data_IF_126592393177
#
_entry.id   IF_126592393177
#
_cell.length_a   1.000
_cell.length_b   1.000
_cell.length_c   1.000
_cell.angle_alpha   90.00
_cell.angle_beta   90.00
_cell.angle_gamma   90.00
#
_symmetry.space_group_name_H-M   'P 1'
#
loop_
_entity.id
_entity.type
_entity.pdbx_description
1 polymer ?
#
# COMPACT_ATOMS: atom_id res chain seq x y z
N UNK A 1 18.46 19.47 20.77
CA UNK A 1 18.79 19.36 19.19
C UNK A 1 20.01 18.17 19.27
N UNK A 2 21.04 17.34 20.16
CA UNK A 2 21.11 16.14 19.23
C UNK A 2 21.50 15.12 20.58
N UNK A 3 20.84 14.49 21.28
CA UNK A 3 20.38 13.34 22.23
C UNK A 3 19.31 12.64 20.94
N UNK A 4 18.30 13.36 19.88
CA UNK A 4 17.31 12.47 20.34
C UNK A 4 17.07 12.16 18.61
N UNK A 5 18.04 12.20 17.57
CA UNK A 5 18.16 12.26 16.25
C UNK A 5 18.10 11.10 15.48
N UNK A 6 18.58 10.23 16.16
CA UNK A 6 19.05 8.37 15.76
C UNK A 6 18.07 7.54 16.30
N UNK A 7 18.03 7.95 17.58
CA UNK A 7 17.10 6.80 18.88
C UNK A 7 15.37 7.10 18.90
N UNK A 8 15.19 7.98 18.44
CA UNK A 8 13.10 8.29 18.40
C UNK A 8 13.07 8.23 17.11
N UNK A 9 14.04 9.02 15.93
CA UNK A 9 13.02 8.92 14.43
C UNK A 9 12.45 7.67 13.95
N UNK A 10 13.35 6.26 14.36
CA UNK A 10 12.43 4.88 14.00
C UNK A 10 11.09 5.33 14.39
N UNK A 11 11.47 5.12 16.20
CA UNK A 11 9.43 5.74 17.13
C UNK A 11 8.50 7.00 16.32
N UNK A 12 9.21 8.16 15.83
CA UNK A 12 8.46 8.63 15.39
C UNK A 12 7.82 8.33 13.81
N UNK A 13 8.83 8.01 13.21
CA UNK A 13 7.99 7.56 11.69
C UNK A 13 7.13 6.13 11.88
N UNK A 14 7.30 4.80 12.89
CA UNK A 14 6.43 4.03 13.21
C UNK A 14 5.56 4.59 13.58
N UNK A 15 5.43 5.92 15.00
CA UNK A 15 4.01 6.57 14.95
C UNK A 15 3.17 7.04 14.19
N UNK A 16 4.15 7.74 13.14
CA UNK A 16 3.23 8.38 11.50
C UNK A 16 2.34 7.29 11.07
N UNK A 17 3.04 6.40 11.04
CA UNK A 17 2.71 4.92 10.13
C UNK A 17 1.45 4.48 10.67
N UNK A 18 1.76 4.34 12.35
CA UNK A 18 0.40 3.72 12.82
C UNK A 18 -0.58 4.49 13.07
N UNK A 19 -0.66 6.05 13.06
CA UNK A 19 -1.55 6.93 13.34
C UNK A 19 -2.26 6.97 12.15
N UNK A 20 -1.48 7.10 10.82
CA UNK A 20 -2.55 7.12 9.50
C UNK A 20 -2.54 5.67 9.17
N UNK A 21 -2.38 4.51 9.71
CA UNK A 21 -3.22 3.16 9.43
C UNK A 21 -4.33 2.94 10.07
N UNK A 22 -4.40 3.79 11.12
CA UNK A 22 -5.32 3.67 12.33
C UNK A 22 -6.83 4.14 11.50
N UNK A 23 -5.63 5.63 10.60
CA UNK A 23 -6.88 6.78 10.73
C UNK A 23 -7.61 5.88 9.22
N UNK A 24 -6.85 5.45 8.32
CA UNK A 24 -6.78 4.60 7.13
C UNK A 24 -8.01 3.11 7.34
N UNK A 25 -7.67 2.87 8.43
CA UNK A 25 -8.87 1.40 8.80
C UNK A 25 -10.41 2.14 9.17
N UNK A 26 -10.60 3.10 9.37
CA UNK A 26 -11.77 3.80 9.84
C UNK A 26 -12.23 4.35 8.29
N UNK A 27 -11.41 5.21 7.36
CA UNK A 27 -11.64 5.05 6.06
C UNK A 27 -12.35 3.99 5.50
N UNK A 28 -11.66 3.19 5.60
CA UNK A 28 -11.95 1.98 4.38
C UNK A 28 -13.30 1.95 4.79
N UNK A 29 -13.64 1.23 6.25
CA UNK A 29 -14.57 1.17 7.25
C UNK A 29 -15.92 1.64 6.23
N UNK A 30 -15.47 2.49 6.67
CA UNK A 30 -16.84 4.08 5.75
C UNK A 30 -16.93 3.73 4.29
N UNK A 31 -15.69 3.26 3.51
CA UNK A 31 -16.25 2.63 1.73
C UNK A 31 -16.96 1.29 1.42
N UNK A 32 -16.67 0.57 2.71
CA UNK A 32 -17.37 -0.76 2.60
C UNK A 32 -18.74 -0.22 3.02
N UNK A 33 -18.77 0.25 4.33
CA UNK A 33 -20.39 0.75 5.03
C UNK A 33 -21.28 1.30 3.28
N UNK A 34 -20.63 2.04 2.89
CA UNK A 34 -21.21 2.98 1.93
C UNK A 34 -22.25 2.16 0.94
N UNK A 35 -23.04 2.63 -0.25
CA UNK A 35 -23.80 2.38 -0.99
C UNK A 35 -22.64 2.41 -2.19
N UNK A 36 -23.39 0.81 -3.15
CA UNK A 36 -22.63 1.27 -4.47
C UNK A 36 -22.56 2.33 -5.20
N UNK A 37 -23.63 2.83 -5.38
CA UNK A 37 -23.38 4.32 -6.54
C UNK A 37 -22.63 5.63 -5.78
N UNK A 38 -22.14 5.25 -4.79
CA UNK A 38 -21.69 6.37 -4.07
C UNK A 38 -20.45 6.07 -3.44
N UNK A 39 -19.70 4.56 -3.50
CA UNK A 39 -18.37 4.29 -3.41
C UNK A 39 -16.99 5.06 -4.23
N UNK A 40 -17.36 5.22 -5.93
CA UNK A 40 -16.47 6.04 -6.01
C UNK A 40 -16.40 7.55 -5.81
N UNK A 41 -17.26 8.21 -5.49
CA UNK A 41 -17.38 9.35 -5.40
C UNK A 41 -16.78 9.69 -3.88
N UNK A 42 -16.85 8.95 -2.92
CA UNK A 42 -16.30 8.82 -1.50
C UNK A 42 -15.36 9.07 -1.45
N UNK A 43 -14.91 7.25 -2.71
CA UNK A 43 -13.10 7.66 -2.89
C UNK A 43 -12.31 8.72 -3.40
N UNK A 44 -12.64 9.28 -4.01
CA UNK A 44 -12.12 10.64 -4.81
C UNK A 44 -12.03 11.23 -3.67
N UNK A 45 -13.08 11.56 -3.17
CA UNK A 45 -13.07 12.62 -1.85
C UNK A 45 -11.85 12.31 -0.47
N UNK A 46 -12.25 11.01 -0.34
CA UNK A 46 -11.13 10.43 0.59
C UNK A 46 -9.37 10.51 0.09
N UNK A 47 -9.67 10.16 -1.33
CA UNK A 47 -8.37 10.16 -2.00
C UNK A 47 -7.57 11.66 -1.66
N UNK A 48 -8.08 12.43 -2.60
CA UNK A 48 -7.87 14.27 -2.00
C UNK A 48 -7.32 14.38 -0.95
N UNK A 49 -8.28 14.24 0.13
CA UNK A 49 -7.99 14.74 1.23
C UNK A 49 -7.00 13.66 1.92
N UNK A 50 -6.35 12.82 1.65
CA UNK A 50 -5.34 11.87 2.62
C UNK A 50 -4.14 12.73 1.66
N UNK A 51 -3.84 13.08 0.25
CA UNK A 51 -3.15 13.63 -0.43
C UNK A 51 -2.73 14.76 0.04
N UNK A 52 -3.45 15.56 0.56
CA UNK A 52 -3.42 16.58 0.72
C UNK A 52 -2.64 17.18 2.57
N UNK A 53 -3.80 15.86 3.37
CA UNK A 53 -3.04 15.72 4.69
C UNK A 53 -1.59 15.14 4.47
N UNK A 54 -1.34 14.42 3.67
CA UNK A 54 0.00 13.53 3.75
C UNK A 54 1.31 14.60 3.23
N UNK A 55 0.68 15.71 2.52
CA UNK A 55 1.53 16.45 1.61
C UNK A 55 1.95 17.98 2.95
N UNK A 56 1.30 18.08 3.47
CA UNK A 56 1.17 19.36 4.77
C UNK A 56 2.11 18.06 6.05
N UNK A 57 2.29 16.78 6.42
CA UNK A 57 2.73 15.86 7.10
C UNK A 57 4.13 16.01 6.38
N UNK A 58 4.26 16.23 5.00
CA UNK A 58 5.79 15.65 4.72
C UNK A 58 6.16 16.93 4.68
N UNK A 59 5.45 18.24 5.16
CA UNK A 59 6.28 19.51 5.01
C UNK A 59 6.43 19.59 6.58
N UNK A 60 5.92 19.36 7.18
CA UNK A 60 6.24 19.31 8.87
C UNK A 60 7.33 18.35 9.22
N UNK A 61 7.43 17.17 8.52
CA UNK A 61 8.33 16.21 8.83
C UNK A 61 9.56 16.50 8.21
N UNK A 62 10.04 17.09 6.86
CA UNK A 62 10.61 17.32 5.83
C UNK A 62 12.40 16.89 6.41
N UNK A 63 12.33 17.35 7.75
CA UNK A 63 13.82 16.54 8.46
C UNK A 63 14.12 15.32 8.28
N UNK A 64 12.98 14.68 8.89
CA UNK A 64 13.26 13.34 8.96
C UNK A 64 13.37 12.76 7.44
N UNK A 65 12.68 12.84 6.60
CA UNK A 65 12.93 12.77 4.88
C UNK A 65 14.18 12.97 4.40
N UNK A 66 14.74 13.90 5.00
CA UNK A 66 15.98 14.51 4.80
C UNK A 66 17.72 13.76 4.95
N UNK A 67 16.78 14.05 6.65
CA UNK A 67 18.25 12.99 6.96
C UNK A 67 17.98 11.67 7.59
N UNK A 68 16.94 11.01 8.43
CA UNK A 68 16.71 9.61 9.01
C UNK A 68 16.20 9.04 7.90
N UNK A 69 15.13 9.00 7.24
CA UNK A 69 15.08 7.76 5.86
C UNK A 69 15.64 7.91 4.88
N UNK A 70 16.81 8.92 4.52
CA UNK A 70 18.01 9.05 3.27
C UNK A 70 19.31 7.99 4.22
N UNK A 71 19.47 8.15 5.63
CA UNK A 71 20.43 7.20 6.14
C UNK A 71 20.00 5.48 5.96
N UNK A 72 19.02 5.52 5.86
CA UNK A 72 18.00 4.35 6.30
C UNK A 72 17.01 3.56 4.85
N UNK A 73 17.35 3.60 3.76
CA UNK A 73 16.48 3.57 2.93
C UNK A 73 16.04 1.92 2.74
N UNK A 74 16.56 1.03 3.24
CA UNK A 74 16.12 -0.28 3.18
C UNK A 74 14.96 -0.89 4.07
N UNK A 75 15.03 0.88 5.41
CA UNK A 75 13.94 0.47 6.23
C UNK A 75 12.70 1.32 6.08
N UNK A 76 13.17 2.28 5.31
CA UNK A 76 11.93 3.23 5.65
C UNK A 76 12.02 4.15 3.84
N UNK A 77 10.84 4.42 3.47
CA UNK A 77 10.41 5.12 2.45
C UNK A 77 10.08 6.70 3.05
N UNK A 78 10.26 7.58 1.86
CA UNK A 78 10.16 9.10 2.18
C UNK A 78 8.47 8.90 3.33
N UNK A 79 7.92 10.27 3.62
CA UNK A 79 6.83 9.69 4.44
C UNK A 79 5.28 9.91 3.59
N UNK A 80 5.80 10.81 2.37
CA UNK A 80 4.59 11.15 1.65
C UNK A 80 4.46 9.60 1.41
N UNK A 81 5.35 8.64 0.56
CA UNK A 81 5.06 7.61 -0.39
C UNK A 81 4.77 6.60 1.11
N UNK A 82 5.23 6.55 2.08
CA UNK A 82 4.37 5.89 3.12
C UNK A 82 3.14 5.90 3.43
N UNK A 83 2.40 7.38 3.39
CA UNK A 83 1.11 7.17 3.34
C UNK A 83 0.17 6.84 2.23
N UNK A 84 1.18 7.16 1.13
CA UNK A 84 0.24 6.45 0.07
C UNK A 84 0.52 4.73 -0.09
N UNK A 85 1.38 4.00 0.58
CA UNK A 85 1.76 3.26 0.50
C UNK A 85 0.31 2.23 1.52
N UNK A 86 0.23 2.77 2.83
CA UNK A 86 -0.79 2.56 3.52
C UNK A 86 -2.01 2.91 2.81
N UNK A 87 -2.74 3.71 2.15
CA UNK A 87 -3.63 4.13 1.48
C UNK A 87 -4.01 3.18 0.34
N UNK A 88 -2.82 2.55 -0.10
CA UNK A 88 -3.05 1.32 -1.00
C UNK A 88 -3.82 0.22 -0.31
N UNK A 89 -2.60 0.02 0.27
CA UNK A 89 -3.04 -1.33 1.31
C UNK A 89 -4.27 -1.79 1.81
N UNK A 90 -4.47 -0.49 2.61
CA UNK A 90 -5.89 -0.35 3.72
C UNK A 90 -7.19 -0.51 3.18
N UNK A 91 -7.25 0.39 2.38
CA UNK A 91 -8.53 1.20 1.47
C UNK A 91 -8.41 0.32 0.05
N UNK A 92 -7.61 0.32 -0.63
CA UNK A 92 -8.12 -0.01 -1.91
C UNK A 92 -7.19 -1.85 -1.66
N UNK A 93 -6.54 -2.56 -0.94
CA UNK A 93 -6.15 -3.87 -0.56
C UNK A 93 -7.61 -4.51 -0.17
N UNK A 94 -8.64 -3.63 0.16
CA UNK A 94 -10.02 -4.87 0.77
C UNK A 94 -10.51 -4.53 -0.49
N UNK A 95 -10.61 -6.12 -1.00
CA UNK A 95 -10.89 -7.05 -1.61
C UNK A 95 -12.70 -6.47 -1.77
N UNK A 96 -13.48 -5.91 -1.02
CA UNK A 96 -14.74 -5.55 -1.09
C UNK A 96 -14.71 -3.96 -2.07
N UNK A 97 -13.78 -3.22 -1.05
CA UNK A 97 -13.58 -1.88 -1.54
C UNK A 97 -13.09 -2.01 -3.18
N UNK A 98 -11.67 -2.85 -3.71
CA UNK A 98 -11.41 -3.04 -4.88
C UNK A 98 -12.58 -3.70 -5.79
N UNK A 99 -13.17 -4.52 -5.72
CA UNK A 99 -13.95 -5.13 -6.28
C UNK A 99 -15.24 -4.46 -7.19
N UNK A 100 -15.91 -3.75 -6.05
CA UNK A 100 -16.62 -2.73 -6.11
C UNK A 100 -16.73 -1.32 -7.44
N UNK A 101 -15.47 -1.11 -6.87
CA UNK A 101 -14.39 -0.08 -7.20
C UNK A 101 -14.27 -0.44 -8.99
N UNK A 102 -13.21 -1.19 -9.04
CA UNK A 102 -13.51 -1.80 -10.44
C UNK A 102 -15.03 -2.39 -11.13
N UNK A 103 -15.61 -2.76 -10.39
CA UNK A 103 -17.21 -2.84 -11.33
C UNK A 103 -17.84 -1.48 -11.16
N UNK A 104 -17.70 -0.49 -11.12
CA UNK A 104 -18.34 0.82 -11.31
C UNK A 104 -17.66 1.59 -12.43
N UNK A 105 -16.53 1.48 -12.00
CA UNK A 105 -15.47 1.84 -13.31
C UNK A 105 -15.61 1.08 -14.48
N UNK A 106 -16.14 -0.03 -14.54
CA UNK A 106 -15.96 -0.59 -16.23
C UNK A 106 -17.48 -0.28 -16.55
N UNK A 107 -18.39 -0.38 -15.53
CA UNK A 107 -20.05 0.14 -15.47
C UNK A 107 -19.63 1.36 -16.54
N UNK A 108 -19.64 2.55 -16.09
CA UNK A 108 -19.35 3.63 -16.19
C UNK A 108 -18.69 4.04 -18.09
N UNK A 109 -17.52 2.85 -18.10
CA UNK A 109 -17.12 2.85 -19.02
C UNK A 109 -17.58 2.13 -20.26
N UNK A 110 -18.39 0.75 -19.69
CA UNK A 110 -19.35 0.43 -21.03
C UNK A 110 -20.62 1.53 -20.95
N UNK A 111 -20.93 2.26 -20.42
CA UNK A 111 -22.07 3.13 -20.70
C UNK A 111 -21.34 4.52 -21.82
N UNK A 112 -20.56 4.80 -21.93
CA UNK A 112 -19.40 5.40 -22.66
C UNK A 112 -19.54 4.88 -24.08
N UNK A 113 -19.27 3.69 -23.93
CA UNK A 113 -19.06 2.83 -25.26
C UNK A 113 -20.51 2.77 -25.97
N UNK A 114 -21.41 2.47 -25.02
CA UNK A 114 -22.70 2.33 -25.87
C UNK A 114 -23.62 3.96 -26.15
N UNK A 115 -22.42 4.54 -25.95
CA UNK A 115 -22.88 5.98 -26.53
C UNK A 115 -24.01 6.75 -25.15
N UNK A 116 -24.02 6.29 -24.22
CA UNK A 116 -24.77 6.74 -23.11
C UNK A 116 -23.65 7.85 -22.86
N UNK A 117 -24.26 8.77 -22.18
CA UNK A 117 -23.75 10.03 -21.56
C UNK A 117 -23.17 9.30 -19.91
N UNK A 118 -21.82 9.78 -20.13
CA UNK A 118 -20.90 9.22 -18.56
C UNK A 118 -21.57 10.39 -17.52
N UNK A 119 -22.00 9.72 -16.52
CA UNK A 119 -23.02 10.61 -15.07
C UNK A 119 -21.94 11.84 -15.12
N UNK A 120 -20.40 11.45 -14.74
CA UNK A 120 -19.09 12.14 -14.41
C UNK A 120 -17.71 11.32 -14.41
N UNK A 121 -17.54 12.05 -15.91
CA UNK A 121 -15.59 12.26 -16.51
C UNK A 121 -15.25 12.15 -15.77
N UNK A 122 -15.12 13.65 -14.88
CA UNK A 122 -14.10 13.61 -13.77
C UNK A 122 -13.56 12.80 -12.70
N UNK A 123 -14.79 12.25 -12.15
CA UNK A 123 -14.79 11.08 -10.85
C UNK A 123 -13.95 9.89 -11.41
N UNK A 124 -14.43 9.66 -12.89
CA UNK A 124 -13.48 7.99 -13.36
C UNK A 124 -12.05 8.51 -13.66
N UNK A 125 -12.10 9.88 -14.32
CA UNK A 125 -11.06 10.41 -14.79
C UNK A 125 -9.55 10.51 -12.92
N UNK A 126 -10.06 10.97 -11.87
CA UNK A 126 -9.58 10.61 -10.52
C UNK A 126 -9.22 9.54 -10.47
N UNK A 127 -10.57 8.69 -10.04
CA UNK A 127 -10.49 7.36 -9.61
C UNK A 127 -9.59 6.58 -10.62
N UNK A 128 -8.98 6.90 -12.02
CA UNK A 128 -8.19 5.67 -12.89
C UNK A 128 -6.45 6.40 -12.33
N UNK A 129 -6.66 7.70 -12.12
CA UNK A 129 -5.40 8.71 -11.35
C UNK A 129 -4.89 7.56 -10.56
N UNK A 130 -5.96 7.95 -9.68
CA UNK A 130 -5.62 7.53 -8.21
C UNK A 130 -4.33 6.24 -8.35
N UNK A 131 -5.55 4.80 -9.14
CA UNK A 131 -5.26 3.59 -9.38
C UNK A 131 -3.81 3.74 -9.88
N UNK A 132 -3.66 4.62 -10.71
CA UNK A 132 -2.16 4.69 -11.75
C UNK A 132 -0.83 4.47 -10.71
N UNK A 133 -1.24 6.19 -10.40
CA UNK A 133 -0.15 6.43 -8.96
C UNK A 133 -0.50 5.41 -8.17
N UNK A 134 -1.04 5.06 -7.20
CA UNK A 134 -1.14 3.61 -6.24
C UNK A 134 -0.73 2.25 -7.00
N UNK A 135 -0.29 1.94 -8.49
CA UNK A 135 0.42 1.13 -8.88
C UNK A 135 1.75 1.46 -9.07
N UNK A 136 2.32 2.51 -9.18
CA UNK A 136 3.91 3.24 -9.39
C UNK A 136 4.60 2.59 -8.15
N UNK A 137 3.93 2.74 -6.77
CA UNK A 137 4.62 2.80 -5.28
C UNK A 137 5.32 1.61 -5.60
N UNK A 138 6.68 1.93 -5.12
CA UNK A 138 7.68 1.03 -4.81
C UNK A 138 7.00 0.31 -3.46
N UNK A 139 6.87 -1.19 -3.69
CA UNK A 139 6.74 -1.78 -2.24
C UNK A 139 7.83 -1.50 -1.84
N UNK A 140 8.42 -1.46 -0.26
CA UNK A 140 9.71 -1.76 0.47
C UNK A 140 10.20 -3.34 -0.12
N UNK A 141 11.35 -3.52 -0.62
CA UNK A 141 12.05 -5.02 -0.84
C UNK A 141 11.46 -5.68 0.84
N UNK A 142 10.80 -6.61 0.61
CA UNK A 142 10.09 -7.98 1.72
C UNK A 142 11.10 -7.93 2.39
N UNK A 143 11.92 -8.02 3.67
CA UNK A 143 13.26 -8.99 4.37
C UNK A 143 12.66 -10.21 3.41
N UNK A 144 13.90 -10.72 2.71
CA UNK A 144 13.88 -12.20 2.45
C UNK A 144 13.48 -12.97 3.90
N UNK A 145 11.99 -13.41 3.77
CA UNK A 145 11.90 -14.39 4.52
C UNK A 145 13.26 -15.60 4.49
N UNK A 146 13.89 -15.84 5.52
CA UNK A 146 14.24 -17.14 5.93
C UNK A 146 14.92 -17.59 5.35
N UNK A 147 15.98 -18.33 6.06
CA UNK A 147 16.67 -19.05 5.27
C UNK A 147 16.10 -20.57 5.38
N UNK A 148 15.41 -21.36 4.39
CA UNK A 148 14.87 -22.61 4.57
C UNK A 148 15.96 -23.67 5.58
N UNK A 149 16.11 -24.10 6.38
CA UNK A 149 16.85 -24.49 6.77
C UNK A 149 16.43 -26.30 7.18
N UNK A 150 16.68 -27.32 6.07
CA UNK A 150 16.56 -28.46 6.10
C UNK A 150 15.30 -29.18 5.39
N UNK A 151 15.53 -29.28 4.28
CA UNK A 151 15.28 -31.00 4.16
C UNK A 151 16.06 -31.44 2.85
N UNK A 152 17.47 -31.27 3.43
CA UNK A 152 18.46 -32.08 2.45
C UNK A 152 17.75 -34.00 2.43
N UNK A 153 17.21 -33.84 1.66
CA UNK A 153 16.82 -35.19 1.16
C UNK A 153 18.11 -36.64 1.45
N UNK A 154 18.32 -37.62 2.39
CA UNK A 154 19.46 -38.37 2.05
C UNK A 154 19.56 -39.03 0.97
N UNK A 155 20.90 -39.39 -0.07
CA UNK A 155 21.04 -40.35 -0.42
C UNK A 155 20.96 -42.08 -0.10
N UNK A 156 20.21 -42.71 -0.85
CA UNK A 156 19.92 -43.91 0.35
C UNK A 156 20.75 -44.96 0.37
N UNK A 157 21.36 -45.65 1.53
CA UNK A 157 21.98 -46.58 1.87
C UNK A 157 22.29 -47.42 0.38
N UNK A 158 23.71 -47.93 -0.06
CA UNK A 158 23.84 -49.10 -0.70
C UNK A 158 23.87 -50.12 -0.45
N UNK A 159 22.77 -51.23 -1.17
CA UNK A 159 22.62 -52.07 -1.32
C UNK A 159 24.03 -53.22 -1.10
N UNK A 160 24.50 -53.87 -0.48
CA UNK A 160 25.08 -55.01 -0.48
C UNK A 160 25.66 -55.73 -2.08
N UNK A 161 26.91 -55.95 -2.15
CA UNK A 161 27.10 -57.39 -2.77
C UNK A 161 27.96 -58.03 -2.31
N UNK A 162 28.52 -59.07 -3.07
CA UNK A 162 29.15 -59.82 -2.45
C UNK A 162 30.56 -60.39 -2.71
N UNK A 163 31.40 -61.35 -1.67
CA UNK A 163 31.87 -62.65 -1.78
C UNK A 163 33.72 -62.46 -1.91
N UNK A 164 34.31 -63.61 -0.73
CA UNK A 164 35.10 -64.17 -1.27
C UNK A 164 36.36 -63.79 -1.43
N UNK A 165 37.85 -63.94 -0.06
CA UNK A 165 39.08 -64.85 0.13
C UNK A 165 39.31 -64.89 1.45
#
# INVERSE_FOLDING_TARGET
YNLVLHKYGLKLYQGVEETVTLHLLEVSKRCIESADEDLLSRLKVEWEDHKMTMGMIRDILMYMDRNYVRQHPQQCVPVYDMGLRVFRDTVIGHARVRDRAIGQILAELRRELHGETVADPQLIKTALSMLVELSSIQTLPAERGVPETGYRTGPPLPASSPSSS
#
